data_IF_970168714699
#
_entry.id   IF_970168714699
#
_cell.length_a   1.000
_cell.length_b   1.000
_cell.length_c   1.000
_cell.angle_alpha   90.00
_cell.angle_beta   90.00
_cell.angle_gamma   90.00
#
_symmetry.space_group_name_H-M   'P 1'
#
loop_
_entity.id
_entity.type
_entity.pdbx_description
1 polymer ?
#
# COMPACT_ATOMS: atom_id res chain seq x y z
N UNK A 1 -3.99 -34.85 -43.89
CA UNK A 1 -3.48 -33.71 -44.42
C UNK A 1 -4.40 -32.26 -43.50
N UNK A 2 -3.36 -32.06 -43.05
CA UNK A 2 -3.09 -30.21 -42.90
C UNK A 2 -3.67 -29.82 -41.10
N UNK A 3 -2.97 -29.93 -40.17
CA UNK A 3 -2.18 -29.26 -39.57
C UNK A 3 -3.04 -27.64 -39.36
N UNK A 4 -3.04 -26.98 -38.85
CA UNK A 4 -3.25 -25.58 -37.80
C UNK A 4 -3.16 -25.97 -36.23
N UNK A 5 -1.57 -25.32 -35.78
CA UNK A 5 -1.53 -24.95 -34.80
C UNK A 5 -2.05 -23.32 -34.87
N UNK A 6 -2.72 -22.51 -33.71
CA UNK A 6 -2.01 -21.48 -33.42
C UNK A 6 -1.35 -21.87 -31.73
N UNK A 7 -0.45 -20.91 -31.61
CA UNK A 7 0.65 -20.79 -30.38
C UNK A 7 0.18 -20.85 -29.11
N UNK A 8 1.09 -21.12 -28.09
CA UNK A 8 0.80 -21.37 -26.73
C UNK A 8 0.06 -19.95 -26.41
N UNK A 9 -0.68 -19.59 -25.67
CA UNK A 9 -1.31 -18.81 -24.81
C UNK A 9 -0.74 -18.91 -23.68
N UNK A 10 0.43 -18.20 -23.91
CA UNK A 10 1.49 -17.59 -22.88
C UNK A 10 0.81 -18.47 -21.18
N UNK A 11 0.67 -19.05 -20.40
CA UNK A 11 0.12 -18.89 -18.83
C UNK A 11 1.94 -17.38 -18.63
N UNK A 12 1.07 -16.29 -18.67
CA UNK A 12 1.51 -15.83 -17.59
C UNK A 12 1.69 -16.20 -16.72
N UNK A 13 2.68 -17.15 -16.08
CA UNK A 13 2.79 -17.13 -14.65
C UNK A 13 2.93 -15.51 -14.56
N UNK A 14 2.34 -15.09 -13.28
CA UNK A 14 2.92 -13.71 -12.76
C UNK A 14 4.05 -13.90 -12.55
N UNK A 15 4.83 -12.95 -13.52
CA UNK A 15 5.80 -12.74 -13.50
C UNK A 15 6.11 -12.18 -11.99
N UNK A 16 7.05 -12.76 -11.27
CA UNK A 16 7.28 -12.64 -9.47
C UNK A 16 8.34 -11.44 -9.94
N UNK A 17 7.28 -10.10 -11.02
CA UNK A 17 8.49 -9.03 -10.84
C UNK A 17 7.95 -8.58 -9.20
N UNK A 18 9.34 -8.77 -8.73
CA UNK A 18 9.54 -8.43 -7.30
C UNK A 18 8.81 -6.97 -6.99
N UNK A 19 7.42 -7.01 -6.60
CA UNK A 19 7.25 -5.59 -6.10
C UNK A 19 7.35 -4.64 -5.23
N UNK A 20 7.90 -3.82 -5.75
CA UNK A 20 8.81 -2.69 -4.60
C UNK A 20 7.45 -1.86 -4.40
N UNK A 21 7.58 -1.34 -3.19
CA UNK A 21 7.08 -0.47 -2.31
C UNK A 21 7.19 0.39 -1.26
N UNK A 22 6.77 1.40 -0.74
CA UNK A 22 7.29 2.01 -0.17
C UNK A 22 7.41 1.64 1.42
N UNK A 23 8.52 1.31 2.21
CA UNK A 23 8.34 1.21 3.39
C UNK A 23 8.36 2.22 4.48
N UNK A 24 7.49 1.78 5.58
CA UNK A 24 8.57 2.97 6.83
C UNK A 24 7.31 2.60 7.92
N UNK A 25 8.67 2.61 9.21
CA UNK A 25 7.69 2.21 10.39
C UNK A 25 7.72 3.28 11.18
N UNK A 26 6.07 3.84 11.44
CA UNK A 26 5.65 5.09 12.31
C UNK A 26 6.16 6.48 12.29
N UNK A 27 6.18 6.71 11.42
CA UNK A 27 6.26 8.33 10.86
C UNK A 27 5.05 8.79 10.63
N UNK A 28 5.93 10.14 11.28
CA UNK A 28 4.96 11.55 11.43
C UNK A 28 4.90 12.42 10.03
N UNK A 29 5.88 11.64 8.92
CA UNK A 29 5.39 12.47 7.88
C UNK A 29 5.81 11.48 6.72
N UNK A 30 4.95 11.69 5.84
CA UNK A 30 4.68 10.97 4.24
C UNK A 30 6.47 11.19 3.53
N UNK A 31 6.71 12.00 4.00
CA UNK A 31 8.28 12.35 3.19
C UNK A 31 9.22 11.48 3.62
N UNK A 32 9.18 10.97 5.17
CA UNK A 32 9.78 10.41 5.91
C UNK A 32 9.97 8.70 5.69
N UNK A 33 8.46 8.83 5.17
CA UNK A 33 8.09 7.49 4.92
C UNK A 33 8.03 6.60 3.49
N UNK A 34 9.15 7.42 2.85
CA UNK A 34 9.19 7.21 1.32
C UNK A 34 10.39 5.84 0.57
N UNK A 35 10.55 5.48 1.72
CA UNK A 35 12.27 4.39 1.57
C UNK A 35 11.72 3.38 0.42
N UNK A 36 11.73 2.87 -0.67
CA UNK A 36 11.99 1.93 -1.42
C UNK A 36 12.10 0.68 -1.23
N UNK A 37 12.04 -0.39 -1.26
CA UNK A 37 12.41 -1.45 -0.60
C UNK A 37 11.53 -2.90 -1.78
N UNK A 38 12.34 -3.29 -2.23
CA UNK A 38 12.03 -4.91 -3.25
C UNK A 38 11.41 -5.39 -2.03
N UNK A 39 10.30 -6.37 -1.95
CA UNK A 39 9.18 -6.84 -1.53
C UNK A 39 9.64 -8.38 -1.69
N UNK A 40 9.13 -9.18 -0.75
CA UNK A 40 9.31 -10.91 -0.93
C UNK A 40 8.52 -11.31 -2.20
N UNK A 41 8.68 -12.20 -2.96
CA UNK A 41 7.91 -12.92 -3.98
C UNK A 41 6.80 -13.74 -3.34
N UNK A 42 6.35 -13.59 -2.02
CA UNK A 42 5.18 -13.96 -1.66
C UNK A 42 4.23 -12.68 -1.37
N UNK A 43 5.03 -11.57 -1.60
CA UNK A 43 4.16 -10.21 -1.30
C UNK A 43 3.59 -9.42 -2.59
N UNK A 44 2.40 -9.91 -2.38
CA UNK A 44 1.63 -9.15 -3.83
C UNK A 44 0.94 -7.59 -3.74
N UNK A 45 1.23 -7.41 -2.64
CA UNK A 45 0.24 -5.76 -1.94
C UNK A 45 1.40 -4.82 -1.09
N UNK A 46 1.38 -3.94 -1.69
CA UNK A 46 1.61 -2.35 -0.83
C UNK A 46 0.67 -2.35 0.08
N UNK A 47 0.96 -2.44 1.25
CA UNK A 47 -0.11 -1.97 2.38
C UNK A 47 0.47 -0.72 3.13
N UNK A 48 -0.34 0.27 3.27
CA UNK A 48 -0.08 1.87 4.00
C UNK A 48 -1.34 1.44 5.14
N UNK A 49 -0.68 2.06 6.01
CA UNK A 49 -1.46 2.11 7.22
C UNK A 49 -1.11 3.60 8.02
N UNK A 50 -2.80 4.06 8.44
CA UNK A 50 -2.17 5.24 8.47
C UNK A 50 -3.44 5.25 10.03
N UNK A 51 -2.69 5.46 11.12
CA UNK A 51 -3.14 6.09 12.47
C UNK A 51 -3.63 7.47 12.62
N UNK A 52 -4.46 7.84 12.97
CA UNK A 52 -5.09 9.10 12.97
C UNK A 52 -5.52 9.30 14.23
N UNK A 53 -5.50 10.36 15.43
CA UNK A 53 -6.84 10.79 16.35
C UNK A 53 -7.68 11.74 15.88
N UNK A 54 -8.97 11.19 15.74
CA UNK A 54 -10.27 12.16 15.29
C UNK A 54 -10.86 11.76 14.21
N UNK A 55 -12.31 12.14 14.22
CA UNK A 55 -13.50 11.52 13.68
C UNK A 55 -13.42 12.49 12.10
N UNK A 56 -13.00 11.23 11.46
CA UNK A 56 -13.44 11.14 9.80
C UNK A 56 -12.51 10.94 9.11
N UNK A 57 -12.57 10.25 7.81
CA UNK A 57 -11.70 9.48 6.83
C UNK A 57 -11.12 10.07 6.63
N UNK A 58 -9.70 10.23 6.54
CA UNK A 58 -8.59 10.69 6.13
C UNK A 58 -8.57 12.16 5.45
N UNK A 59 -9.78 12.98 5.38
CA UNK A 59 -10.10 13.59 4.88
C UNK A 59 -11.32 15.36 5.10
N UNK A 60 -10.62 15.12 6.78
CA UNK A 60 -11.20 16.58 7.36
C UNK A 60 -9.70 17.53 6.81
N UNK A 61 -9.64 18.12 5.74
CA UNK A 61 -8.35 19.02 5.27
C UNK A 61 -8.10 19.86 6.12
N UNK A 62 -6.35 19.28 6.57
CA UNK A 62 -5.96 20.22 7.40
C UNK A 62 -4.67 20.82 6.03
N UNK A 63 -4.76 22.12 5.97
CA UNK A 63 -3.79 22.61 4.82
C UNK A 63 -2.60 22.02 4.69
N UNK A 64 -1.95 21.57 3.96
CA UNK A 64 -0.68 21.54 3.28
C UNK A 64 0.61 21.46 4.13
N UNK A 65 0.41 20.90 5.50
CA UNK A 65 1.56 20.82 6.28
C UNK A 65 0.84 20.02 7.83
N UNK A 66 0.20 19.46 8.10
CA UNK A 66 -0.38 19.07 8.95
C UNK A 66 -1.24 17.88 9.05
N UNK A 67 -0.07 16.74 8.69
CA UNK A 67 0.14 15.35 9.06
C UNK A 67 0.59 15.33 10.55
N UNK A 68 -0.01 16.43 11.82
CA UNK A 68 0.62 16.40 13.22
C UNK A 68 0.75 16.19 14.18
N UNK A 69 -0.29 14.80 14.15
CA UNK A 69 -0.91 13.74 15.55
C UNK A 69 -1.29 12.56 14.63
N UNK A 70 -0.97 12.12 13.11
CA UNK A 70 -0.88 10.93 12.48
C UNK A 70 0.44 9.99 12.24
N UNK A 71 -0.11 9.05 12.45
CA UNK A 71 1.57 8.02 11.78
C UNK A 71 0.95 6.93 11.15
N UNK A 72 1.92 6.87 10.09
CA UNK A 72 2.03 6.20 8.64
C UNK A 72 2.94 5.15 9.03
N UNK A 73 2.56 4.05 8.59
CA UNK A 73 3.40 2.29 8.16
C UNK A 73 3.28 1.56 7.23
N UNK A 74 4.09 1.75 6.13
CA UNK A 74 4.14 1.13 5.01
C UNK A 74 5.01 -0.15 4.99
N UNK A 75 4.56 -1.38 4.33
CA UNK A 75 4.99 -2.59 4.21
C UNK A 75 4.79 -3.23 3.31
N UNK A 76 5.48 -4.17 2.60
CA UNK A 76 4.90 -5.50 1.83
C UNK A 76 3.82 -6.38 2.55
N UNK A 77 3.12 -7.15 1.97
CA UNK A 77 2.20 -8.06 2.44
C UNK A 77 2.03 -8.90 1.19
N UNK A 78 1.36 -10.47 1.37
CA UNK A 78 0.56 -11.38 0.37
C UNK A 78 -0.71 -11.20 0.57
N UNK A 79 -0.96 -10.50 1.93
CA UNK A 79 -2.93 -10.18 1.73
C UNK A 79 -2.66 -9.03 2.40
N UNK A 80 -3.92 -8.48 1.96
CA UNK A 80 -4.99 -7.14 2.57
C UNK A 80 -5.39 -7.24 3.22
N UNK A 81 -5.24 -6.41 4.73
CA UNK A 81 -5.87 -6.17 5.48
C UNK A 81 -6.48 -5.60 5.53
N UNK A 82 -8.18 -5.45 5.14
CA UNK A 82 -9.22 -4.58 5.13
C UNK A 82 -9.93 -4.17 6.40
N UNK A 83 -9.36 -3.73 7.11
CA UNK A 83 -9.85 -3.63 8.75
C UNK A 83 -9.60 -2.21 8.73
N UNK A 84 -10.39 -1.16 9.11
CA UNK A 84 -10.33 -0.29 9.56
C UNK A 84 -10.94 -0.27 10.81
N UNK A 85 -10.14 -0.63 12.02
CA UNK A 85 -10.23 -0.67 13.57
C UNK A 85 -10.31 0.72 14.24
N UNK A 86 -11.08 1.19 15.30
CA UNK A 86 -11.33 2.53 15.53
C UNK A 86 -10.50 1.90 17.18
N UNK A 87 -9.58 2.31 17.28
CA UNK A 87 -8.50 2.16 18.82
C UNK A 87 -9.19 3.26 19.73
N UNK A 88 -9.83 3.28 20.15
CA UNK A 88 -10.75 4.47 21.05
C UNK A 88 -10.69 5.40 20.37
N UNK A 89 -10.16 6.71 20.21
CA UNK A 89 -10.16 8.39 20.04
C UNK A 89 -9.16 8.32 18.15
N UNK A 90 -8.64 6.52 18.67
CA UNK A 90 -7.34 6.48 17.40
C UNK A 90 -8.24 5.89 16.14
N UNK A 91 -7.72 6.09 15.02
CA UNK A 91 -8.60 5.63 13.52
C UNK A 91 -7.39 4.77 12.81
N UNK A 92 -7.10 3.54 12.83
CA UNK A 92 -6.78 3.02 12.19
C UNK A 92 -7.22 2.27 10.81
N UNK A 93 -6.68 3.24 9.52
CA UNK A 93 -7.18 3.02 7.95
C UNK A 93 -6.27 2.16 7.14
N UNK A 94 -6.06 0.75 6.64
CA UNK A 94 -5.25 0.43 6.02
C UNK A 94 -5.68 0.46 4.44
N UNK A 95 -4.76 0.82 3.92
CA UNK A 95 -4.87 0.57 2.51
C UNK A 95 -3.89 -0.69 1.75
N UNK A 96 -4.32 -0.69 0.73
CA UNK A 96 -3.76 -1.88 -0.23
C UNK A 96 -3.68 -1.29 -1.73
N UNK A 97 -2.79 -1.33 -2.40
CA UNK A 97 -2.38 -1.49 -3.93
C UNK A 97 -1.46 -2.81 -4.27
N UNK A 98 -1.08 -2.78 -5.58
CA UNK A 98 -0.48 -4.06 -6.12
C UNK A 98 0.38 -3.73 -7.03
N UNK A 99 0.41 -2.28 -7.66
CA UNK A 99 1.35 -1.68 -8.83
C UNK A 99 3.17 -0.88 -8.01
N UNK A 100 4.20 -1.10 -8.86
CA UNK A 100 4.97 -0.29 -8.23
C UNK A 100 5.01 0.51 -7.87
N UNK A 101 5.43 1.12 -6.67
CA UNK A 101 5.42 2.06 -5.56
C UNK A 101 4.36 2.90 -5.80
N UNK A 102 3.12 2.49 -5.41
CA UNK A 102 1.80 2.51 -5.82
C UNK A 102 1.28 3.59 -4.21
N UNK A 103 2.46 2.72 -3.44
CA UNK A 103 1.74 3.74 -2.22
C UNK A 103 2.80 4.77 -1.54
N UNK A 104 2.98 5.70 -2.79
CA UNK A 104 3.38 7.06 -2.54
C UNK A 104 2.55 7.65 -1.46
N UNK A 105 1.73 8.09 -1.78
CA UNK A 105 0.60 9.29 -0.47
C UNK A 105 0.17 8.15 0.31
N UNK A 106 -0.40 8.89 1.99
CA UNK A 106 -0.83 8.23 2.69
C UNK A 106 -2.25 7.84 2.81
N UNK A 107 -2.88 8.50 2.00
CA UNK A 107 -4.22 7.98 1.57
C UNK A 107 -4.39 8.18 -0.03
N UNK A 108 -4.76 6.79 -0.39
CA UNK A 108 -5.19 6.48 -2.02
C UNK A 108 -6.75 7.69 -1.97
N UNK A 109 -6.45 8.45 -3.27
CA UNK A 109 -7.72 9.03 -3.93
C UNK A 109 -9.02 8.78 -4.32
#
# INVERSE_FOLDING_TARGET
RQFHHPLPCFVSLPAANALYCYTCNWEQSNWSCLKAEKCSEKDEYCVTNVASVGIGRCWLWIPSWGFRDGRITKKCSSTCPHHNFLLGLVTYTSYCCQSFLCNLSACPG
#
